data_IF_749102381160
#
_entry.id   IF_749102381160
#
_cell.length_a   1.000
_cell.length_b   1.000
_cell.length_c   1.000
_cell.angle_alpha   90.00
_cell.angle_beta   90.00
_cell.angle_gamma   90.00
#
_symmetry.space_group_name_H-M   'P 1'
#
loop_
_entity.id
_entity.type
_entity.pdbx_description
1 polymer ?
#
# COMPACT_ATOMS: atom_id res chain seq x y z
N UNK A 1 -4.23 2.22 -26.24
CA UNK A 1 -4.21 2.47 -25.36
C UNK A 1 -2.92 1.98 -23.80
N UNK A 2 -2.64 0.80 -23.74
CA UNK A 2 -1.84 0.61 -23.37
C UNK A 2 -0.25 0.74 -23.65
N UNK A 3 -0.08 0.66 -24.73
CA UNK A 3 0.68 1.15 -25.32
C UNK A 3 1.61 2.27 -25.45
N UNK A 4 0.99 3.20 -25.27
CA UNK A 4 1.27 5.05 -25.41
C UNK A 4 1.87 5.00 -23.68
N UNK A 5 0.89 4.22 -22.64
CA UNK A 5 1.06 4.83 -21.40
C UNK A 5 2.25 4.30 -20.80
N UNK A 6 3.08 2.84 -21.67
CA UNK A 6 4.18 2.15 -20.90
C UNK A 6 5.29 2.97 -21.53
N UNK A 7 5.08 3.43 -22.64
CA UNK A 7 6.29 4.67 -23.65
C UNK A 7 6.38 5.91 -22.30
N UNK A 8 5.69 6.21 -21.73
CA UNK A 8 5.69 7.45 -20.75
C UNK A 8 6.68 7.38 -19.47
N UNK A 9 6.54 5.92 -19.30
CA UNK A 9 7.74 5.65 -18.01
C UNK A 9 9.04 5.13 -18.41
N UNK A 10 9.31 4.09 -19.87
CA UNK A 10 10.24 3.83 -20.39
C UNK A 10 11.39 4.83 -20.86
N UNK A 11 12.86 4.45 -20.39
CA UNK A 11 13.83 5.31 -20.70
C UNK A 11 14.06 6.08 -22.27
N UNK A 12 14.31 7.02 -22.58
CA UNK A 12 14.22 7.30 -23.75
C UNK A 12 15.75 6.95 -24.77
N UNK A 13 16.91 6.72 -24.08
CA UNK A 13 18.34 6.34 -24.00
C UNK A 13 18.49 5.04 -23.29
N UNK A 14 19.10 4.33 -24.29
CA UNK A 14 19.66 3.02 -23.28
C UNK A 14 21.05 3.52 -22.04
N UNK A 15 20.98 4.67 -22.03
CA UNK A 15 22.03 5.25 -21.05
C UNK A 15 21.39 5.43 -19.72
N UNK A 16 19.95 6.31 -20.02
CA UNK A 16 19.31 6.89 -19.22
C UNK A 16 19.01 5.29 -18.48
N UNK A 17 18.19 4.37 -18.66
CA UNK A 17 18.65 2.92 -18.09
C UNK A 17 19.44 2.86 -17.29
N UNK A 18 20.50 2.37 -17.34
CA UNK A 18 21.58 1.95 -17.02
C UNK A 18 22.47 2.86 -15.66
N UNK A 19 22.17 4.30 -16.22
CA UNK A 19 22.76 5.62 -15.30
C UNK A 19 22.36 6.10 -14.32
N UNK A 20 21.63 5.25 -14.28
CA UNK A 20 20.05 5.47 -12.98
C UNK A 20 19.41 4.43 -12.58
N UNK A 21 19.56 3.04 -12.62
CA UNK A 21 18.59 1.98 -12.10
C UNK A 21 19.86 0.82 -12.01
N UNK A 22 19.40 0.90 -10.64
CA UNK A 22 20.36 -0.05 -10.16
C UNK A 22 19.82 -1.84 -10.39
N UNK A 23 18.58 -1.42 -10.04
CA UNK A 23 17.59 -2.83 -10.36
C UNK A 23 16.24 -2.37 -11.01
N UNK A 24 15.68 -3.52 -11.72
CA UNK A 24 14.67 -3.77 -12.77
C UNK A 24 13.78 -4.78 -12.16
N UNK A 25 12.62 -4.37 -11.60
CA UNK A 25 11.16 -5.40 -10.97
C UNK A 25 10.39 -5.54 -11.95
N UNK A 26 9.78 -6.82 -12.41
CA UNK A 26 9.18 -6.91 -13.35
C UNK A 26 8.30 -8.38 -12.22
N UNK A 27 6.89 -7.69 -12.39
CA UNK A 27 6.02 -8.48 -11.20
C UNK A 27 4.18 -8.36 -12.53
N UNK A 28 4.06 -9.56 -12.64
CA UNK A 28 2.69 -10.22 -13.33
C UNK A 28 2.88 -9.08 -14.97
N UNK A 29 3.46 -9.21 -15.39
CA UNK A 29 3.88 -8.19 -16.73
C UNK A 29 3.78 -9.40 -17.69
N UNK A 30 2.92 -8.53 -19.09
CA UNK A 30 3.31 -9.19 -20.44
C UNK A 30 4.26 -8.57 -21.45
N UNK A 31 5.11 -9.54 -22.19
CA UNK A 31 6.04 -8.95 -22.93
C UNK A 31 5.40 -8.31 -23.96
N UNK A 32 3.86 -8.17 -24.48
CA UNK A 32 3.14 -7.79 -25.72
C UNK A 32 2.94 -6.34 -25.62
N UNK A 33 2.90 -5.68 -24.45
CA UNK A 33 3.24 -3.72 -24.19
C UNK A 33 4.84 -3.52 -24.30
N UNK A 34 5.48 -4.01 -24.43
CA UNK A 34 7.00 -3.70 -24.50
C UNK A 34 7.33 -3.97 -26.29
N UNK A 35 8.14 -2.81 -26.62
CA UNK A 35 8.59 -3.35 -28.30
C UNK A 35 9.71 -4.17 -28.05
N UNK A 36 10.53 -5.16 -28.83
CA UNK A 36 11.37 -5.69 -28.78
C UNK A 36 12.76 -5.17 -28.74
N UNK A 37 12.93 -3.83 -29.10
CA UNK A 37 14.09 -2.60 -28.69
C UNK A 37 13.88 -2.41 -27.27
N UNK A 38 13.16 -2.55 -26.37
CA UNK A 38 13.26 -2.12 -25.17
C UNK A 38 13.48 -3.55 -24.16
N UNK A 39 13.26 -5.27 -24.38
CA UNK A 39 13.54 -6.28 -24.28
C UNK A 39 14.74 -6.36 -24.62
N UNK A 40 15.34 -5.94 -25.63
CA UNK A 40 16.89 -6.07 -25.44
C UNK A 40 17.50 -4.70 -24.51
N UNK A 41 16.94 -4.16 -24.45
CA UNK A 41 17.69 -2.93 -23.72
C UNK A 41 17.66 -3.58 -22.17
N UNK A 42 16.50 -4.03 -21.92
CA UNK A 42 16.53 -4.51 -20.21
C UNK A 42 17.68 -6.06 -20.34
N UNK A 43 17.33 -6.87 -21.49
CA UNK A 43 18.61 -7.96 -21.42
C UNK A 43 19.91 -7.34 -21.37
N UNK A 44 20.51 -6.39 -22.31
CA UNK A 44 21.83 -5.61 -21.85
C UNK A 44 21.94 -4.88 -20.39
N UNK A 45 20.99 -4.82 -20.02
CA UNK A 45 21.10 -3.65 -18.86
C UNK A 45 21.35 -4.80 -17.78
N UNK A 46 20.80 -5.84 -17.83
CA UNK A 46 20.98 -6.83 -16.20
C UNK A 46 22.98 -7.43 -17.14
N UNK A 47 22.94 -8.24 -18.42
CA UNK A 47 24.32 -8.10 -18.86
C UNK A 47 25.42 -7.00 -18.37
N UNK A 48 25.37 -6.05 -18.04
CA UNK A 48 26.23 -4.54 -17.80
C UNK A 48 26.04 -4.23 -16.45
N UNK A 49 25.35 -4.98 -15.46
CA UNK A 49 24.87 -5.00 -13.92
C UNK A 49 23.94 -4.78 -13.61
N UNK A 50 22.77 -4.29 -14.10
CA UNK A 50 21.45 -4.01 -13.58
C UNK A 50 20.60 -5.00 -12.99
N UNK A 51 20.49 -4.97 -11.81
CA UNK A 51 19.34 -6.33 -10.70
C UNK A 51 18.35 -6.87 -11.84
N UNK A 52 18.07 -7.80 -11.39
CA UNK A 52 16.86 -8.12 -12.54
C UNK A 52 15.59 -9.07 -11.23
N UNK A 53 14.82 -8.04 -10.85
CA UNK A 53 13.65 -9.32 -9.89
C UNK A 53 12.50 -9.89 -10.67
N UNK A 54 12.28 -10.93 -11.06
CA UNK A 54 11.24 -11.90 -11.62
C UNK A 54 9.88 -12.04 -10.68
N UNK A 55 9.31 -11.55 -10.38
CA UNK A 55 7.91 -11.42 -9.55
C UNK A 55 6.86 -12.24 -9.94
N UNK A 56 6.52 -13.89 -9.73
CA UNK A 56 5.67 -14.14 -10.09
C UNK A 56 5.51 -14.45 -11.39
N UNK A 57 6.69 -14.84 -11.97
CA UNK A 57 7.33 -15.07 -13.50
C UNK A 57 7.05 -16.72 -13.91
N UNK A 58 5.70 -16.85 -13.70
CA UNK A 58 5.82 -18.92 -14.22
C UNK A 58 3.78 -18.64 -14.73
N UNK A 59 4.06 -19.53 -15.82
CA UNK A 59 3.16 -19.94 -16.24
C UNK A 59 1.41 -19.73 -15.84
N UNK A 60 0.72 -19.54 -16.47
CA UNK A 60 -0.83 -19.33 -15.25
C UNK A 60 -2.01 -19.43 -16.35
N UNK A 61 -2.85 -20.34 -15.65
CA UNK A 61 -4.67 -20.30 -16.58
C UNK A 61 -4.60 -18.77 -17.29
N UNK A 62 -4.34 -17.69 -16.69
CA UNK A 62 -4.96 -16.10 -17.21
C UNK A 62 -4.06 -16.25 -18.09
N UNK A 63 -4.33 -15.47 -19.22
CA UNK A 63 -3.95 -14.70 -20.64
C UNK A 63 -2.85 -13.62 -20.09
N UNK A 64 -2.29 -13.89 -19.16
CA UNK A 64 -1.33 -12.85 -18.72
C UNK A 64 -0.13 -12.53 -20.01
N UNK A 65 -0.48 -13.30 -20.34
CA UNK A 65 1.07 -13.33 -21.57
C UNK A 65 2.38 -13.88 -21.45
N UNK A 66 2.51 -15.17 -20.55
CA UNK A 66 3.58 -15.07 -19.54
C UNK A 66 4.11 -16.19 -20.81
N UNK A 67 3.20 -16.99 -21.47
CA UNK A 67 3.76 -17.69 -22.42
C UNK A 67 4.63 -16.71 -23.66
N UNK A 68 4.55 -15.53 -24.19
CA UNK A 68 5.50 -14.91 -24.55
C UNK A 68 6.79 -14.42 -24.22
N UNK A 69 6.80 -14.76 -22.89
CA UNK A 69 8.51 -14.39 -22.55
C UNK A 69 9.29 -15.95 -22.93
N UNK A 70 8.94 -16.46 -23.60
CA UNK A 70 10.14 -17.88 -23.98
C UNK A 70 10.28 -17.17 -25.01
N UNK A 71 9.45 -16.19 -26.22
CA UNK A 71 9.87 -15.86 -27.69
C UNK A 71 10.87 -14.39 -27.37
N UNK A 72 10.76 -14.01 -26.06
CA UNK A 72 11.65 -12.39 -25.89
C UNK A 72 13.24 -12.70 -25.93
N UNK A 73 14.21 -11.58 -26.35
CA UNK A 73 15.19 -12.15 -26.03
C UNK A 73 16.10 -11.64 -24.46
N UNK A 74 15.29 -11.05 -23.74
CA UNK A 74 14.57 -11.24 -22.38
C UNK A 74 15.49 -12.30 -21.48
N UNK A 75 14.56 -13.45 -21.93
CA UNK A 75 14.22 -14.64 -21.72
C UNK A 75 15.66 -15.34 -21.48
N UNK A 76 16.72 -15.03 -22.20
CA UNK A 76 17.80 -15.85 -22.08
C UNK A 76 18.47 -15.33 -20.78
N UNK A 77 18.53 -14.19 -19.87
CA UNK A 77 18.76 -13.58 -18.71
C UNK A 77 17.80 -14.55 -17.43
N UNK A 78 16.66 -14.68 -17.98
CA UNK A 78 15.74 -16.05 -16.99
C UNK A 78 16.88 -17.21 -16.27
N UNK A 79 16.61 -17.03 -14.50
CA UNK A 79 17.90 -18.20 -14.48
C UNK A 79 16.52 -19.41 -14.47
N UNK A 80 15.80 -19.37 -15.12
CA UNK A 80 14.82 -20.97 -14.99
C UNK A 80 13.91 -20.94 -15.44
N UNK A 81 13.74 -22.03 -16.74
CA UNK A 81 12.74 -22.38 -18.21
C UNK A 81 11.12 -22.58 -17.03
N UNK A 82 10.42 -21.85 -17.49
CA UNK A 82 8.98 -22.01 -17.66
C UNK A 82 8.16 -23.06 -17.98
N UNK A 83 8.25 -24.02 -16.91
CA UNK A 83 6.97 -25.29 -17.78
C UNK A 83 5.87 -24.79 -18.19
N UNK A 84 5.07 -25.72 -18.76
CA UNK A 84 4.12 -25.18 -19.29
C UNK A 84 3.21 -25.97 -18.93
N UNK A 85 2.56 -25.35 -17.64
CA UNK A 85 1.50 -26.39 -16.78
C UNK A 85 1.13 -25.41 -15.80
N UNK A 86 0.22 -24.94 -15.19
CA UNK A 86 -0.19 -24.44 -14.28
C UNK A 86 -0.79 -25.25 -13.02
N UNK A 87 -0.42 -25.15 -11.91
CA UNK A 87 -0.64 -25.84 -10.68
C UNK A 87 -1.12 -25.25 -9.86
N UNK A 88 -2.77 -25.60 -8.73
CA UNK A 88 -3.04 -25.08 -8.19
C UNK A 88 -2.36 -24.98 -6.55
N UNK A 89 -2.14 -23.44 -5.89
CA UNK A 89 -1.26 -23.97 -4.16
C UNK A 89 -1.62 -25.09 -3.59
N UNK A 90 -2.59 -25.80 -3.88
CA UNK A 90 -2.78 -26.59 -3.15
C UNK A 90 -2.05 -27.97 -3.30
N UNK A 91 -2.06 -28.29 -4.24
CA UNK A 91 -0.80 -29.09 -5.09
C UNK A 91 0.25 -29.51 -4.55
N UNK A 92 0.92 -28.56 -3.50
CA UNK A 92 2.33 -29.00 -3.25
C UNK A 92 3.36 -27.32 -3.03
N UNK A 93 2.04 -26.32 -3.17
CA UNK A 93 3.25 -24.90 -3.66
C UNK A 93 2.60 -24.13 -2.69
N UNK A 94 2.26 -24.22 -1.34
CA UNK A 94 2.02 -23.26 -0.42
C UNK A 94 3.49 -22.80 0.41
N UNK A 95 4.03 -24.15 1.24
CA UNK A 95 5.42 -23.57 1.96
C UNK A 95 6.56 -24.08 1.14
N UNK A 96 7.56 -23.24 1.62
CA UNK A 96 8.55 -23.51 0.95
C UNK A 96 9.22 -24.22 1.95
N UNK A 97 10.55 -24.86 1.39
CA UNK A 97 11.80 -25.70 1.75
C UNK A 97 12.82 -25.09 1.84
N UNK A 98 13.86 -24.50 2.42
CA UNK A 98 14.53 -23.55 2.15
C UNK A 98 15.74 -25.02 1.96
N UNK A 99 16.25 -24.51 0.17
CA UNK A 99 17.42 -25.50 0.48
C UNK A 99 18.93 -25.19 0.23
N UNK A 100 18.64 -23.74 0.54
CA UNK A 100 19.91 -22.84 0.58
C UNK A 100 19.94 -21.76 1.69
N UNK A 101 20.74 -21.51 2.75
CA UNK A 101 20.56 -20.67 3.91
C UNK A 101 21.67 -19.00 3.48
N UNK A 102 20.47 -17.90 3.61
CA UNK A 102 21.08 -17.03 3.02
C UNK A 102 20.34 -15.87 3.71
N UNK A 103 20.79 -14.51 4.19
CA UNK A 103 19.60 -13.39 4.39
C UNK A 103 18.53 -13.25 3.16
N UNK A 104 18.34 -14.17 2.24
CA UNK A 104 17.66 -14.20 1.06
C UNK A 104 16.32 -15.01 1.79
N UNK A 105 17.03 -16.12 2.72
CA UNK A 105 15.96 -17.46 2.91
C UNK A 105 15.51 -17.26 4.28
N UNK A 106 16.67 -16.64 4.74
CA UNK A 106 16.85 -16.29 7.09
C UNK A 106 15.57 -15.44 7.44
N UNK A 107 14.82 -15.47 7.11
CA UNK A 107 13.79 -15.20 8.28
C UNK A 107 13.10 -16.15 8.97
N UNK A 108 12.21 -15.40 10.34
CA UNK A 108 11.87 -16.26 11.13
C UNK A 108 10.41 -16.85 10.63
N UNK A 109 10.31 -17.94 11.04
CA UNK A 109 8.95 -19.11 10.53
C UNK A 109 8.78 -19.08 8.82
N UNK A 110 10.19 -18.48 8.41
CA UNK A 110 10.00 -18.40 6.95
C UNK A 110 9.39 -19.45 5.88
N UNK A 111 9.48 -20.82 6.78
CA UNK A 111 8.82 -22.36 6.39
C UNK A 111 7.89 -22.80 6.37
N UNK A 112 7.19 -22.22 7.94
CA UNK A 112 5.92 -22.27 8.29
C UNK A 112 4.61 -21.73 7.81
N UNK A 113 5.49 -20.29 7.06
CA UNK A 113 4.34 -19.85 6.23
C UNK A 113 3.51 -20.83 5.21
N UNK A 114 2.54 -20.08 5.05
CA UNK A 114 1.81 -20.49 3.61
C UNK A 114 2.22 -19.26 2.92
N UNK A 115 3.32 -19.49 1.30
CA UNK A 115 3.34 -17.86 1.42
C UNK A 115 2.83 -17.63 -0.46
N UNK A 116 2.34 -18.91 -0.54
CA UNK A 116 1.62 -18.63 -1.35
C UNK A 116 -0.26 -19.47 -1.78
N UNK A 117 -1.29 -18.73 -2.70
CA UNK A 117 -2.78 -19.02 -2.64
C UNK A 117 -2.59 -18.79 -4.70
N UNK A 118 -1.63 -18.52 -4.89
CA UNK A 118 -1.77 -18.47 -6.51
C UNK A 118 -1.84 -19.66 -7.82
N UNK A 119 -2.16 -19.90 -8.57
CA UNK A 119 -1.91 -21.12 -9.66
C UNK A 119 -0.87 -20.49 -10.67
N UNK A 120 0.27 -21.43 -10.80
CA UNK A 120 0.97 -20.94 -11.62
C UNK A 120 1.66 -22.55 -11.86
N UNK A 121 2.80 -21.74 -12.88
CA UNK A 121 3.61 -23.00 -13.44
C UNK A 121 5.14 -23.80 -12.49
N UNK A 122 5.07 -24.97 -13.30
CA UNK A 122 7.13 -25.13 -12.58
C UNK A 122 7.81 -24.12 -13.12
N UNK A 123 9.09 -24.48 -12.15
CA UNK A 123 10.65 -23.74 -12.28
C UNK A 123 11.58 -24.77 -12.86
N UNK A 124 12.08 -24.70 -13.88
CA UNK A 124 13.12 -25.77 -14.56
C UNK A 124 14.42 -25.03 -14.33
N UNK A 125 15.33 -24.27 -13.06
CA UNK A 125 16.54 -24.18 -13.01
C UNK A 125 17.36 -24.22 -13.83
N UNK A 126 18.01 -23.61 -15.09
CA UNK A 126 19.34 -23.13 -15.81
C UNK A 126 20.41 -24.05 -15.33
N UNK A 127 21.13 -24.60 -16.11
CA UNK A 127 22.41 -24.47 -15.60
C UNK A 127 23.43 -23.71 -14.96
N UNK A 128 24.11 -24.02 -13.90
CA UNK A 128 24.62 -22.76 -13.26
C UNK A 128 23.75 -21.74 -12.26
N UNK A 129 22.31 -21.67 -12.28
CA UNK A 129 21.71 -21.36 -11.65
C UNK A 129 21.62 -21.84 -10.23
N UNK A 130 21.07 -20.93 -9.26
CA UNK A 130 21.19 -21.52 -7.60
C UNK A 130 19.45 -21.49 -7.47
N UNK A 131 19.01 -23.15 -6.60
CA UNK A 131 17.82 -22.96 -5.86
C UNK A 131 17.88 -22.60 -4.59
N UNK A 132 17.02 -21.85 -4.10
CA UNK A 132 17.52 -21.00 -2.34
C UNK A 132 15.90 -21.46 -1.80
N UNK A 133 14.91 -21.83 -2.35
CA UNK A 133 14.10 -22.48 -2.06
C UNK A 133 12.85 -23.51 -3.25
N UNK A 134 12.57 -24.42 -2.65
CA UNK A 134 11.64 -25.65 -3.51
C UNK A 134 10.30 -25.42 -2.82
N UNK A 135 9.09 -25.67 -3.43
CA UNK A 135 7.86 -26.18 -2.62
C UNK A 135 7.80 -27.18 -2.01
N UNK A 136 7.41 -27.22 -0.84
CA UNK A 136 7.91 -28.44 0.52
C UNK A 136 7.12 -29.75 -0.02
N UNK A 137 5.71 -29.31 -0.45
CA UNK A 137 5.01 -30.57 -0.69
C UNK A 137 5.06 -31.00 -2.36
N UNK A 138 5.56 -30.28 -3.32
CA UNK A 138 5.70 -30.92 -4.56
C UNK A 138 7.22 -30.97 -5.39
N UNK A 139 7.98 -30.14 -4.30
CA UNK A 139 9.79 -30.70 -4.46
C UNK A 139 10.22 -29.96 -5.60
N UNK A 140 9.22 -28.88 -6.29
CA UNK A 140 9.33 -28.02 -7.22
C UNK A 140 10.16 -26.80 -7.09
N UNK A 141 11.57 -26.16 -7.78
CA UNK A 141 11.90 -24.71 -7.56
C UNK A 141 11.02 -23.72 -7.17
N UNK A 142 11.05 -22.70 -6.35
CA UNK A 142 10.46 -21.63 -6.04
C UNK A 142 10.87 -20.34 -5.90
N UNK A 143 12.16 -20.58 -5.92
CA UNK A 143 12.81 -19.30 -5.49
C UNK A 143 14.44 -19.19 -6.31
N UNK A 144 15.09 -19.10 -7.70
CA UNK A 144 16.03 -19.26 -8.21
C UNK A 144 16.63 -18.11 -8.54
N UNK A 145 17.81 -18.22 -8.69
CA UNK A 145 18.46 -17.13 -9.17
C UNK A 145 19.75 -17.14 -10.53
N UNK A 146 20.59 -16.41 -10.74
CA UNK A 146 21.55 -17.21 -11.74
C UNK A 146 22.06 -15.62 -11.70
N UNK A 147 23.57 -15.21 -11.90
CA UNK A 147 24.14 -14.10 -12.78
C UNK A 147 23.97 -14.48 -14.58
N UNK A 148 24.07 -13.32 -15.12
CA UNK A 148 24.20 -12.79 -16.42
C UNK A 148 24.69 -11.45 -16.69
N UNK A 149 26.12 -12.02 -17.33
CA UNK A 149 26.98 -11.14 -17.35
C UNK A 149 27.46 -10.55 -15.95
N UNK A 150 26.76 -9.13 -15.77
CA UNK A 150 27.44 -8.92 -14.56
C UNK A 150 26.54 -8.53 -13.76
N UNK A 151 25.23 -8.81 -14.23
CA UNK A 151 24.21 -8.67 -13.32
C UNK A 151 23.51 -10.10 -12.55
N UNK A 152 22.91 -9.91 -11.71
CA UNK A 152 22.15 -10.87 -10.34
C UNK A 152 20.68 -10.97 -11.11
N UNK A 153 19.89 -11.96 -11.58
CA UNK A 153 18.85 -12.04 -11.74
C UNK A 153 18.20 -13.23 -10.73
N UNK A 154 17.18 -12.47 -9.83
CA UNK A 154 16.30 -13.82 -9.23
C UNK A 154 14.78 -13.52 -9.74
N UNK A 155 14.54 -14.67 -9.28
CA UNK A 155 13.01 -15.10 -9.88
C UNK A 155 12.00 -16.05 -8.80
N UNK A 156 10.91 -15.38 -8.84
CA UNK A 156 9.92 -16.11 -7.90
C UNK A 156 8.97 -16.81 -8.83
N UNK A 157 8.63 -17.84 -8.58
CA UNK A 157 7.69 -18.82 -9.13
C UNK A 157 6.45 -17.97 -8.63
N UNK A 158 5.62 -17.24 -7.39
CA UNK A 158 4.85 -16.99 -6.93
C UNK A 158 5.05 -15.28 -7.03
N UNK A 159 3.68 -14.42 -6.20
CA UNK A 159 4.32 -13.15 -6.14
C UNK A 159 3.74 -12.93 -4.93
N UNK A 160 4.05 -11.47 -4.54
CA UNK A 160 3.26 -10.87 -3.44
C UNK A 160 1.73 -10.92 -3.11
N UNK A 161 1.44 -10.47 -4.01
CA UNK A 161 0.06 -10.15 -4.06
C UNK A 161 -0.70 -11.40 -4.10
N UNK A 162 -0.62 -13.03 -4.16
CA UNK A 162 -0.46 -14.61 -4.25
C UNK A 162 -0.63 -14.84 -2.88
N UNK A 163 0.51 -14.22 -1.65
CA UNK A 163 0.58 -14.13 -0.53
C UNK A 163 -1.09 -14.60 0.40
N UNK A 164 -1.04 -15.06 1.45
CA UNK A 164 -2.52 -14.77 2.13
C UNK A 164 -2.70 -14.08 2.54
N UNK A 165 -3.44 -13.25 2.67
CA UNK A 165 -4.21 -12.28 3.62
C UNK A 165 -3.45 -12.14 4.88
N UNK A 166 -3.69 -13.08 5.44
CA UNK A 166 -3.62 -13.55 7.40
C UNK A 166 -1.67 -13.45 7.02
N UNK A 167 -0.68 -13.83 6.05
CA UNK A 167 0.63 -13.89 6.48
C UNK A 167 1.13 -12.10 6.26
N UNK A 168 0.18 -11.54 4.89
CA UNK A 168 0.23 -9.78 4.57
C UNK A 168 0.58 -9.06 5.54
N UNK A 169 -0.62 -9.50 6.62
CA UNK A 169 -0.75 -9.02 7.66
C UNK A 169 -0.15 -9.05 9.32
N UNK A 170 0.42 -10.44 9.55
CA UNK A 170 1.06 -10.85 10.34
C UNK A 170 2.48 -11.25 10.28
N UNK A 171 3.00 -11.37 9.13
CA UNK A 171 4.53 -12.24 8.99
C UNK A 171 4.97 -10.03 9.05
N UNK A 172 4.91 -9.90 10.28
CA UNK A 172 6.09 -8.56 10.09
C UNK A 172 7.19 -8.55 9.55
N UNK A 173 8.07 -9.34 8.92
CA UNK A 173 8.75 -9.14 8.26
C UNK A 173 8.79 -9.17 7.09
N UNK A 174 7.24 -9.35 6.08
CA UNK A 174 7.26 -9.46 4.59
C UNK A 174 7.55 -8.03 3.93
N UNK A 175 8.13 -6.83 4.05
CA UNK A 175 8.48 -5.97 3.95
C UNK A 175 10.14 -5.80 4.23
N UNK A 176 10.60 -6.31 4.78
CA UNK A 176 12.15 -7.09 5.03
C UNK A 176 12.55 -7.82 3.93
N UNK A 177 11.93 -8.88 3.62
CA UNK A 177 11.98 -9.90 2.76
C UNK A 177 12.01 -9.53 1.18
N UNK A 178 10.89 -8.78 0.89
CA UNK A 178 10.84 -7.72 -0.24
C UNK A 178 12.05 -6.95 -0.12
N UNK A 179 12.99 -6.27 0.65
CA UNK A 179 13.65 -5.67 0.98
C UNK A 179 15.04 -6.07 0.55
N UNK A 180 14.95 -7.22 0.88
CA UNK A 180 16.37 -8.15 0.69
C UNK A 180 16.32 -8.96 -0.58
N UNK A 181 15.24 -8.92 -1.26
CA UNK A 181 15.11 -9.42 -2.50
C UNK A 181 16.13 -8.23 -3.49
N UNK A 182 15.69 -7.11 -3.39
CA UNK A 182 16.11 -5.88 -3.95
C UNK A 182 17.93 -5.92 -3.53
N UNK A 183 18.25 -5.80 -2.03
CA UNK A 183 19.60 -5.89 -1.96
C UNK A 183 19.96 -7.09 -2.58
N UNK A 184 19.65 -8.28 -2.95
CA UNK A 184 20.20 -9.23 -3.57
C UNK A 184 20.72 -9.13 -5.16
N UNK A 185 19.87 -8.47 -5.34
CA UNK A 185 20.26 -8.30 -7.21
C UNK A 185 21.01 -7.29 -7.52
N UNK A 186 20.63 -6.31 -6.43
CA UNK A 186 21.88 -5.18 -6.76
C UNK A 186 23.29 -5.64 -6.36
N UNK A 187 23.35 -6.49 -5.32
CA UNK A 187 24.71 -6.65 -4.47
C UNK A 187 24.76 -5.57 -3.16
N UNK A 188 23.59 -5.15 -3.02
CA UNK A 188 23.85 -4.28 -1.23
C UNK A 188 24.30 -5.16 -0.76
N UNK A 189 24.48 -4.77 0.68
CA UNK A 189 25.42 -5.63 1.66
C UNK A 189 23.36 -5.97 2.58
N UNK A 190 23.38 -7.05 2.90
CA UNK A 190 22.31 -7.21 3.81
C UNK A 190 22.60 -6.76 5.15
N UNK A 191 21.28 -6.00 5.41
CA UNK A 191 21.46 -5.30 6.88
C UNK A 191 21.69 -6.47 7.95
N UNK A 192 22.80 -6.54 8.34
CA UNK A 192 23.47 -7.48 9.92
C UNK A 192 22.46 -7.70 11.19
N UNK A 193 21.46 -6.63 11.28
CA UNK A 193 20.27 -6.86 12.46
C UNK A 193 19.26 -6.53 11.65
N UNK A 194 18.46 -7.89 11.42
CA UNK A 194 17.34 -8.05 10.80
C UNK A 194 15.66 -7.51 11.78
N UNK A 195 16.37 -7.25 13.02
CA UNK A 195 14.89 -6.35 14.11
C UNK A 195 15.38 -5.37 13.84
N UNK A 196 16.17 -4.97 14.02
CA UNK A 196 16.60 -3.22 14.18
C UNK A 196 16.21 -2.91 13.00
N UNK A 197 16.46 -3.35 12.22
CA UNK A 197 16.27 -3.10 10.92
C UNK A 197 14.53 -2.66 10.49
N UNK A 198 13.97 -3.86 10.75
CA UNK A 198 12.25 -3.78 10.54
C UNK A 198 11.48 -2.97 11.80
N UNK A 199 12.55 -2.80 12.91
CA UNK A 199 11.90 -1.54 14.00
C UNK A 199 12.49 -0.25 12.66
N UNK A 200 13.29 0.04 12.81
CA UNK A 200 13.24 1.43 11.87
C UNK A 200 12.28 1.61 10.70
N UNK A 201 12.20 0.28 9.90
CA UNK A 201 11.14 0.47 8.33
C UNK A 201 9.80 0.70 9.11
N UNK A 202 9.61 0.21 10.59
CA UNK A 202 8.20 0.06 10.99
C UNK A 202 8.29 1.53 11.38
N UNK A 203 9.11 2.14 12.09
CA UNK A 203 8.83 3.29 12.52
C UNK A 203 8.42 4.28 11.22
N UNK A 204 9.62 4.69 10.17
CA UNK A 204 9.31 5.06 9.18
C UNK A 204 7.69 5.06 8.46
N UNK A 205 6.78 3.94 8.56
CA UNK A 205 5.52 3.70 7.97
C UNK A 205 4.99 3.75 9.17
N UNK A 206 5.04 4.26 10.42
CA UNK A 206 3.96 4.71 11.27
C UNK A 206 4.25 5.91 10.94
N UNK A 207 5.11 6.95 11.35
CA UNK A 207 5.34 8.04 11.11
C UNK A 207 4.79 8.74 10.06
N UNK A 208 4.54 7.95 8.63
CA UNK A 208 3.95 8.07 7.73
C UNK A 208 2.19 7.91 7.51
N UNK A 209 1.65 7.02 8.43
CA UNK A 209 0.58 6.85 8.59
C UNK A 209 0.23 7.79 9.02
N UNK A 210 0.85 8.35 10.47
CA UNK A 210 0.39 9.25 11.71
C UNK A 210 0.34 10.68 10.60
N UNK A 211 1.12 11.20 10.18
CA UNK A 211 1.63 12.37 9.34
C UNK A 211 0.26 12.80 8.51
N UNK A 212 -0.22 11.47 7.43
CA UNK A 212 -1.16 11.43 6.67
C UNK A 212 -2.87 12.02 7.99
N UNK A 213 -2.66 11.19 8.86
CA UNK A 213 -4.05 11.37 9.63
C UNK A 213 -4.20 13.03 10.05
N UNK A 214 -2.30 13.31 10.96
CA UNK A 214 -2.25 14.38 11.15
C UNK A 214 -2.93 15.63 10.05
N UNK A 215 -2.26 15.57 8.73
CA UNK A 215 -2.94 16.20 7.54
C UNK A 215 -4.64 16.52 7.86
N UNK A 216 -5.25 15.23 7.43
CA UNK A 216 -6.46 15.13 7.23
C UNK A 216 -7.55 15.59 8.76
N UNK A 217 -6.97 15.52 9.94
CA UNK A 217 -7.55 16.20 10.87
C UNK A 217 -7.22 17.61 10.99
N UNK A 218 -6.01 18.58 10.60
CA UNK A 218 -5.91 19.72 10.13
C UNK A 218 -6.74 19.93 9.01
N UNK A 219 -6.55 19.75 8.12
CA UNK A 219 -7.92 20.01 6.76
C UNK A 219 -9.51 20.18 7.77
N UNK A 220 -10.00 19.46 8.67
CA UNK A 220 -10.55 19.18 8.99
C UNK A 220 -10.97 20.39 10.08
N UNK A 221 -10.20 20.53 10.81
CA UNK A 221 -10.05 22.03 11.53
C UNK A 221 -9.73 23.60 11.31
N UNK A 222 -8.94 23.51 9.50
CA UNK A 222 -8.78 24.40 8.99
C UNK A 222 -10.62 24.65 8.19
N UNK A 223 -11.50 23.85 7.78
CA UNK A 223 -12.75 24.25 7.48
C UNK A 223 -13.62 24.71 8.27
N UNK A 224 -13.39 24.64 9.54
CA UNK A 224 -14.18 25.42 11.08
C UNK A 224 -13.66 27.36 11.15
N UNK A 225 -12.34 27.40 10.60
CA UNK A 225 -11.48 28.70 10.69
C UNK A 225 -10.78 28.77 12.22
N UNK A 226 -10.30 27.10 12.40
CA UNK A 226 -9.24 27.63 13.53
C UNK A 226 -7.91 27.83 12.65
N UNK A 227 -7.18 28.26 13.32
CA UNK A 227 -5.62 28.54 13.37
C UNK A 227 -4.33 27.50 13.41
N UNK A 228 -4.45 27.13 12.13
CA UNK A 228 -4.22 25.37 11.82
C UNK A 228 -2.19 25.74 12.07
N UNK A 229 -1.82 27.36 11.81
CA UNK A 229 -0.37 27.81 11.52
C UNK A 229 0.53 27.35 11.94
N UNK A 230 0.24 27.17 13.30
CA UNK A 230 1.39 26.17 14.23
C UNK A 230 1.65 24.37 14.06
N UNK A 231 0.77 24.05 13.79
CA UNK A 231 0.94 22.63 12.95
C UNK A 231 1.31 22.42 11.72
N UNK A 232 1.08 23.50 11.04
CA UNK A 232 1.38 23.40 9.82
C UNK A 232 3.16 23.45 9.85
N UNK A 233 3.74 24.19 10.37
CA UNK A 233 5.22 25.08 10.91
C UNK A 233 6.13 23.62 11.77
N UNK A 234 5.28 22.88 12.43
CA UNK A 234 5.43 21.53 13.08
C UNK A 234 5.91 20.75 12.06
N UNK A 235 4.87 20.10 11.03
CA UNK A 235 4.86 19.09 10.15
C UNK A 235 5.80 19.56 9.30
N UNK A 236 6.34 20.81 8.52
CA UNK A 236 6.98 21.20 7.85
C UNK A 236 8.50 20.56 8.60
N UNK A 237 8.69 21.03 10.16
CA UNK A 237 10.21 20.79 10.57
C UNK A 237 10.37 19.17 10.37
N UNK A 238 9.32 18.13 10.50
CA UNK A 238 9.24 16.94 10.59
C UNK A 238 9.63 16.73 9.52
N UNK A 239 9.74 16.81 7.98
CA UNK A 239 10.42 16.69 7.03
C UNK A 239 11.56 16.46 6.79
N UNK A 240 12.29 17.92 7.03
CA UNK A 240 13.60 17.75 7.40
C UNK A 240 14.10 17.16 8.04
N UNK A 241 14.19 16.99 9.18
CA UNK A 241 14.01 15.53 10.34
C UNK A 241 14.06 14.46 9.62
N UNK A 242 13.11 13.94 9.07
CA UNK A 242 12.68 12.61 8.26
C UNK A 242 13.69 12.39 7.53
N UNK A 243 14.28 13.71 6.58
CA UNK A 243 15.24 13.30 5.39
C UNK A 243 16.34 13.20 6.36
N UNK A 244 16.73 13.37 7.16
CA UNK A 244 18.30 13.61 7.87
C UNK A 244 18.42 11.83 8.68
N UNK A 245 17.00 11.13 9.14
CA UNK A 245 17.03 9.81 9.47
C UNK A 245 16.83 8.83 8.23
N UNK A 246 16.41 9.30 7.56
CA UNK A 246 16.45 8.90 5.65
C UNK A 246 17.91 8.54 5.64
N UNK A 247 18.79 9.83 5.54
CA UNK A 247 20.21 9.64 5.33
C UNK A 247 20.70 8.92 6.25
N UNK A 248 20.40 8.76 7.60
CA UNK A 248 21.13 7.79 8.63
C UNK A 248 20.86 6.40 8.03
N UNK A 249 19.67 5.91 7.73
CA UNK A 249 19.53 4.97 7.33
C UNK A 249 20.06 4.51 5.99
N UNK A 250 20.15 5.19 5.10
CA UNK A 250 20.87 4.37 3.70
C UNK A 250 22.22 4.48 3.93
N UNK A 251 23.10 5.39 5.13
CA UNK A 251 24.54 5.00 5.17
C UNK A 251 24.55 4.02 6.25
N UNK A 252 23.75 3.17 6.58
CA UNK A 252 24.07 2.04 7.37
C UNK A 252 23.44 2.47 9.01
N UNK A 253 24.00 3.51 9.50
CA UNK A 253 23.44 3.93 10.76
C UNK A 253 21.93 3.41 11.21
N UNK A 254 21.30 2.55 11.54
CA UNK A 254 20.11 2.18 11.59
C UNK A 254 19.84 2.45 13.11
N UNK A 255 21.04 2.50 14.31
CA UNK A 255 20.80 2.99 15.74
C UNK A 255 20.54 4.60 15.36
N UNK A 256 20.84 5.40 14.63
CA UNK A 256 20.70 6.60 14.64
C UNK A 256 19.41 7.07 14.38
N UNK A 257 19.01 6.40 12.84
CA UNK A 257 17.82 5.86 12.20
C UNK A 257 16.44 5.84 13.24
N UNK A 258 16.92 4.87 13.90
CA UNK A 258 15.81 4.37 15.26
C UNK A 258 15.88 5.59 15.84
N UNK A 259 16.56 6.70 16.66
CA UNK A 259 16.46 7.21 18.14
C UNK A 259 16.01 8.62 16.82
N UNK A 260 16.31 8.54 16.18
CA UNK A 260 15.53 10.13 15.34
C UNK A 260 13.84 9.61 14.97
N UNK A 261 14.11 8.71 14.66
CA UNK A 261 12.37 8.41 14.48
C UNK A 261 11.40 7.68 15.29
N UNK A 262 12.10 8.13 16.26
CA UNK A 262 11.36 7.48 18.06
C UNK A 262 11.04 9.04 17.76
N UNK A 263 11.90 9.71 18.08
CA UNK A 263 11.88 10.79 18.40
C UNK A 263 10.56 12.00 18.07
N UNK A 264 10.71 11.56 16.49
CA UNK A 264 9.90 12.16 15.57
C UNK A 264 8.49 11.58 15.62
N UNK A 265 8.42 10.11 15.78
CA UNK A 265 7.05 9.97 16.20
C UNK A 265 6.30 10.29 17.43
N UNK A 266 7.29 10.33 18.26
CA UNK A 266 7.02 11.07 20.22
C UNK A 266 5.94 12.66 19.80
N UNK A 267 7.11 13.44 18.76
CA UNK A 267 6.85 14.68 18.69
C UNK A 267 5.12 14.06 17.49
N UNK A 268 4.98 13.24 16.61
CA UNK A 268 3.83 13.59 15.69
C UNK A 268 2.57 13.27 16.86
N UNK A 269 2.77 12.09 17.56
CA UNK A 269 2.10 11.84 18.69
C UNK A 269 1.41 13.12 19.57
N UNK A 270 1.91 13.94 20.20
CA UNK A 270 2.16 15.10 21.00
C UNK A 270 1.00 15.85 20.16
N UNK A 271 1.65 16.31 18.75
CA UNK A 271 0.78 17.28 17.88
C UNK A 271 -0.34 16.74 17.50
N UNK A 272 -0.39 15.40 17.70
CA UNK A 272 -1.98 14.87 17.28
C UNK A 272 -3.20 14.90 18.64
N UNK A 273 -2.26 14.81 19.85
CA UNK A 273 -3.04 15.37 20.73
C UNK A 273 -3.67 16.97 20.90
N UNK A 274 -2.62 17.19 20.71
CA UNK A 274 -2.78 18.96 20.28
C UNK A 274 -4.14 19.61 19.95
N UNK A 275 -3.85 18.44 18.10
CA UNK A 275 -5.01 18.87 16.92
C UNK A 275 -6.40 18.67 17.30
N UNK A 276 -6.08 17.24 18.40
CA UNK A 276 -7.62 16.63 18.76
C UNK A 276 -8.40 17.88 19.58
N UNK A 277 -7.71 18.57 20.61
CA UNK A 277 -7.56 19.15 21.67
C UNK A 277 -8.39 20.49 20.69
N UNK A 278 -8.00 21.16 19.67
CA UNK A 278 -8.46 21.63 18.82
C UNK A 278 -9.86 21.40 17.81
N UNK A 279 -9.40 19.93 17.44
CA UNK A 279 -11.03 19.96 16.83
C UNK A 279 -12.15 19.58 17.97
N UNK A 280 -11.53 19.12 19.09
CA UNK A 280 -12.53 19.17 19.80
C UNK A 280 -13.73 20.78 20.23
N UNK A 281 -12.81 21.65 20.45
CA UNK A 281 -13.23 22.84 20.61
C UNK A 281 -14.02 23.54 19.70
N UNK A 282 -13.55 23.28 18.25
CA UNK A 282 -14.24 23.53 17.45
C UNK A 282 -15.80 22.75 16.53
N UNK A 283 -15.61 21.38 17.04
CA UNK A 283 -17.02 20.33 17.57
C UNK A 283 -17.89 21.09 18.49
N UNK A 284 -17.16 21.74 19.47
CA UNK A 284 -17.95 22.17 20.19
C UNK A 284 -18.62 23.95 20.16
N UNK A 285 -18.09 24.56 19.34
CA UNK A 285 -18.89 25.49 18.61
C UNK A 285 -19.41 25.27 17.86
N UNK A 286 -19.89 24.36 17.00
CA UNK A 286 -20.44 23.98 16.17
C UNK A 286 -21.81 23.21 16.73
N UNK A 287 -21.44 22.62 17.93
CA UNK A 287 -22.43 22.27 18.44
C UNK A 287 -23.68 23.36 19.23
N UNK A 288 -22.82 24.49 19.57
CA UNK A 288 -23.75 25.53 20.15
C UNK A 288 -24.26 26.56 19.23
N UNK A 289 -24.11 26.66 18.06
CA UNK A 289 -24.69 27.53 17.43
C UNK A 289 -25.55 26.89 16.68
N UNK A 290 -25.29 25.36 15.97
CA UNK A 290 -26.34 24.15 15.97
C UNK A 290 -27.78 24.23 16.86
N UNK A 291 -27.17 24.28 18.13
CA UNK A 291 -28.38 24.14 18.98
C UNK A 291 -29.25 25.38 19.17
N UNK A 292 -28.28 26.69 19.15
CA UNK A 292 -28.84 28.08 18.76
C UNK A 292 -30.00 28.55 18.06
N UNK A 293 -29.42 27.60 16.62
CA UNK A 293 -30.52 28.24 15.45
C UNK A 293 -31.86 26.93 15.47
N UNK A 294 -31.10 25.57 15.68
CA UNK A 294 -32.89 24.92 16.23
C UNK A 294 -33.46 25.66 16.92
N UNK A 295 -32.64 26.15 18.26
CA UNK A 295 -34.30 26.89 19.40
C UNK A 295 -34.70 28.13 18.81
N UNK A 296 -33.63 28.72 17.77
CA UNK A 296 -34.25 29.95 17.53
C UNK A 296 -34.98 29.58 16.16
N UNK A 297 -35.01 28.55 15.83
CA UNK A 297 -36.23 28.26 14.54
C UNK A 297 -37.49 27.41 15.34
N UNK A 298 -37.25 27.00 16.48
CA UNK A 298 -38.71 26.61 17.07
C UNK A 298 -39.71 27.47 18.00
N UNK A 299 -38.34 28.60 18.62
CA UNK A 299 -39.27 29.70 18.73
C UNK A 299 -39.90 30.56 17.99
N UNK A 300 -39.41 30.99 16.82
CA UNK A 300 -40.13 31.32 16.09
C UNK A 300 -41.20 31.15 15.35
N UNK A 301 -41.13 29.78 14.89
CA UNK A 301 -42.31 28.72 14.63
C UNK A 301 -43.29 28.64 15.62
N UNK A 302 -42.82 28.69 16.68
CA UNK A 302 -43.75 29.03 18.23
C UNK A 302 -44.38 29.98 18.14
N UNK A 303 -43.65 31.08 18.02
CA UNK A 303 -44.51 32.81 18.02
C UNK A 303 -45.10 32.84 16.91
N UNK A 304 -44.80 32.27 15.46
CA UNK A 304 -45.83 32.78 14.67
C UNK A 304 -46.98 31.87 14.70
N UNK A 305 -47.01 30.29 15.29
CA UNK A 305 -48.39 29.79 15.48
C UNK A 305 -48.98 30.05 16.33
N UNK A 306 -48.50 30.63 17.91
CA UNK A 306 -48.95 31.51 18.36
C UNK A 306 -49.82 32.35 18.37
N UNK A 307 -49.33 33.56 17.67
CA UNK A 307 -49.58 34.99 17.20
C UNK A 307 -50.45 34.43 16.30
N UNK A 308 -50.80 33.25 15.46
CA UNK A 308 -51.80 33.08 14.37
C UNK A 308 -53.19 32.60 15.20
N UNK A 309 -53.07 31.86 16.11
CA UNK A 309 -54.27 31.18 17.13
C UNK A 309 -54.53 31.97 18.21
N UNK A 310 -53.93 33.49 18.61
CA UNK A 310 -54.27 33.90 19.52
C UNK A 310 -55.25 35.18 18.52
N UNK A 311 -54.52 34.88 17.19
CA UNK A 311 -55.39 36.39 16.64
C UNK A 311 -56.66 35.55 16.25
N UNK A 312 -56.65 34.25 15.72
CA UNK A 312 -57.93 33.58 15.40
C UNK A 312 -59.40 33.33 16.42
N UNK A 313 -58.45 33.69 17.81
CA UNK A 313 -59.32 33.19 19.37
C UNK A 313 -60.16 34.87 19.32
N UNK A 314 -59.36 35.68 18.92
CA UNK A 314 -59.99 37.02 19.12
C UNK A 314 -60.80 37.73 18.08
N UNK A 315 -60.90 36.91 16.86
CA UNK A 315 -61.66 36.76 15.62
C UNK A 315 -63.14 36.15 15.09
N UNK A 316 -63.25 34.98 16.34
CA UNK A 316 -63.93 33.74 16.23
C UNK A 316 -65.23 34.22 17.38
N UNK A 317 -65.62 34.65 17.64
CA UNK A 317 -67.33 33.83 18.35
C UNK A 317 -68.05 33.25 17.00
N UNK A 318 -67.63 31.78 17.38
CA UNK A 318 -68.23 30.82 16.14
C UNK A 318 -70.22 31.53 16.72
N UNK A 319 -70.87 31.71 16.22
CA UNK A 319 -72.21 32.19 15.93
C UNK A 319 -72.71 30.24 16.46
N UNK A 320 -73.36 30.09 17.33
CA UNK A 320 -73.61 28.77 17.36
C UNK A 320 -74.59 28.24 16.58
N UNK A 321 -74.19 26.91 15.99
CA UNK A 321 -75.63 26.92 15.00
C UNK A 321 -75.96 26.04 16.26
N UNK A 322 -77.26 26.62 15.59
CA UNK A 322 -78.63 26.14 16.86
C UNK A 322 -78.96 24.83 15.67
N UNK A 323 -79.01 23.83 16.39
CA UNK A 323 -79.66 22.81 15.79
C UNK A 323 -81.12 22.91 15.71
N UNK A 324 -81.81 22.74 14.50
CA UNK A 324 -82.99 22.64 14.53
C UNK A 324 -83.21 21.47 15.03
N UNK A 325 -84.22 21.04 15.85
CA UNK A 325 -85.06 19.71 16.16
C UNK A 325 -86.04 19.96 15.01
N UNK A 326 -85.86 19.29 14.14
CA UNK A 326 -87.14 18.63 13.24
C UNK A 326 -87.82 17.54 13.48
N UNK A 327 -88.73 18.28 14.60
CA UNK A 327 -89.96 17.09 14.89
C UNK A 327 -90.83 17.26 14.14
N UNK A 328 -91.12 16.44 13.02
CA UNK A 328 -92.50 16.18 12.75
C UNK A 328 -92.76 14.81 12.56
N UNK A 329 -93.67 14.39 13.42
CA UNK A 329 -94.56 13.66 13.50
C UNK A 329 -95.83 13.14 12.47
N UNK A 330 -96.55 12.20 12.22
CA UNK A 330 -97.83 12.35 11.69
C UNK A 330 -98.53 13.18 10.79
N UNK A 331 -99.10 12.49 9.69
CA UNK A 331 -99.86 11.79 9.28
C UNK A 331 -99.53 11.11 7.74
#
# INVERSE_FOLDING_TARGET
VALRFVRAYLPRKYSDLVSGTDAMLFHDYSPKIMTPKYLEWFRQGVYDGVGLTLVEFAQRISACGMEYWQDTVLYEAFPAELAWNCIEAAAGRQYYRVVKQSPLTDFPKMEDLIINWGHHGDLYPREGATTWAIWRGRGTPALVSQTYGNGTVLHYDHGWDTMPEDVKRTWRYLPDYIFNHLCFVTGLQFPDDLELTHEVRALFASLDKQSRMAISVLEFIDKFGANTRQFELTLSGLRDEKEAAEKAYLEGDLNGAADMMRELNDRVVEMSNEMMKAKDRAMFWIFVIEWLSVTATGMFCGFVLWSLMVRRRLYREVGETRLSQASESDE
#
